data_IF_304469422775
#
_entry.id   IF_304469422775
#
_cell.length_a   1.000
_cell.length_b   1.000
_cell.length_c   1.000
_cell.angle_alpha   90.00
_cell.angle_beta   90.00
_cell.angle_gamma   90.00
#
_symmetry.space_group_name_H-M   'P 1'
#
loop_
_entity.id
_entity.type
_entity.pdbx_description
1 polymer ?
#
# COMPACT_ATOMS: atom_id res chain seq x y z
N UNK A 1 3.36 12.91 15.04
CA UNK A 1 2.91 12.01 15.23
C UNK A 1 1.41 12.10 14.83
N UNK A 2 0.98 13.18 14.34
CA UNK A 2 -0.36 13.10 13.69
C UNK A 2 -1.26 12.50 12.38
N UNK A 3 -0.39 11.88 11.39
CA UNK A 3 -0.94 12.03 10.20
C UNK A 3 -1.11 10.31 9.79
N UNK A 4 -0.52 9.31 10.60
CA UNK A 4 -1.04 8.30 10.15
C UNK A 4 -1.87 7.82 11.08
N UNK A 5 -1.88 7.89 12.21
CA UNK A 5 -3.09 7.79 12.72
C UNK A 5 -4.89 8.17 12.45
N UNK A 6 -4.63 9.23 11.91
CA UNK A 6 -5.79 9.90 11.76
C UNK A 6 -5.85 9.14 10.17
N UNK A 7 -5.68 8.72 9.04
CA UNK A 7 -5.82 8.33 7.88
C UNK A 7 -6.34 7.02 8.06
N UNK A 8 -5.83 5.68 9.08
CA UNK A 8 -5.61 4.48 9.31
C UNK A 8 -7.21 4.80 9.72
N UNK A 9 -7.76 5.12 10.75
CA UNK A 9 -9.08 5.84 11.61
C UNK A 9 -10.20 6.25 10.16
N UNK A 10 -9.99 7.51 9.28
CA UNK A 10 -10.55 8.16 8.03
C UNK A 10 -11.08 6.47 7.08
N UNK A 11 -10.14 5.88 6.69
CA UNK A 11 -9.95 4.90 5.93
C UNK A 11 -10.93 3.81 6.56
N UNK A 12 -10.57 3.48 7.36
CA UNK A 12 -11.30 1.87 8.54
C UNK A 12 -12.82 2.39 8.67
N UNK A 13 -13.35 3.65 8.79
CA UNK A 13 -14.62 4.20 9.02
C UNK A 13 -15.48 4.40 7.77
N UNK A 14 -14.64 4.66 6.94
CA UNK A 14 -15.01 4.90 5.49
C UNK A 14 -15.48 3.17 4.79
N UNK A 15 -14.13 2.04 4.95
CA UNK A 15 -14.62 1.28 4.38
C UNK A 15 -15.68 0.38 4.61
N UNK A 16 -16.64 0.22 6.65
CA UNK A 16 -17.35 0.31 7.48
C UNK A 16 -18.76 0.46 6.72
N UNK A 17 -18.84 2.07 6.71
CA UNK A 17 -19.79 3.12 6.05
C UNK A 17 -19.94 2.42 4.67
N UNK A 18 -19.15 2.35 3.55
CA UNK A 18 -19.55 1.78 2.37
C UNK A 18 -19.85 0.61 2.40
N UNK A 19 -19.57 -1.12 3.34
CA UNK A 19 -19.94 -2.10 3.37
C UNK A 19 -21.50 -2.00 3.69
N UNK A 20 -21.56 -0.99 4.90
CA UNK A 20 -23.13 -0.92 5.27
C UNK A 20 -24.12 -0.40 4.58
N UNK A 21 -23.83 0.69 3.96
CA UNK A 21 -24.73 1.22 2.65
C UNK A 21 -24.79 -0.13 1.49
N UNK A 22 -23.98 -0.33 1.48
CA UNK A 22 -24.28 -1.17 0.07
C UNK A 22 -24.49 -2.62 0.27
N UNK A 23 -24.51 -3.26 1.45
CA UNK A 23 -24.70 -4.82 2.31
C UNK A 23 -24.00 -5.67 1.52
N UNK A 24 -22.51 -5.09 1.28
CA UNK A 24 -21.40 -5.66 0.06
C UNK A 24 -20.00 -5.93 1.12
N UNK A 25 -19.25 -6.48 0.44
CA UNK A 25 -17.92 -6.37 0.79
C UNK A 25 -17.56 -5.18 0.27
N UNK A 26 -16.64 -3.64 1.20
CA UNK A 26 -15.87 -3.11 1.18
C UNK A 26 -14.57 -3.26 1.09
N UNK A 27 -14.28 -2.32 0.08
CA UNK A 27 -12.72 -2.19 0.46
C UNK A 27 -11.97 -1.20 -0.13
N UNK A 28 -10.86 -0.65 0.77
CA UNK A 28 -10.33 0.86 0.41
C UNK A 28 -8.63 0.63 0.08
N UNK A 29 -8.01 0.86 -0.97
CA UNK A 29 -6.09 1.06 -0.80
C UNK A 29 -6.25 2.16 -0.45
N UNK A 30 -5.16 1.82 0.11
CA UNK A 30 -4.37 2.77 0.81
C UNK A 30 -3.60 3.93 -0.64
N UNK A 31 -3.77 4.93 -0.16
CA UNK A 31 -2.62 5.49 -0.91
C UNK A 31 -1.27 5.21 -1.08
N UNK A 32 -0.77 4.69 -2.62
CA UNK A 32 0.50 4.27 -2.71
C UNK A 32 1.28 5.32 -2.77
N UNK A 33 2.41 4.88 -2.00
CA UNK A 33 4.02 5.79 -1.56
C UNK A 33 4.86 5.92 -2.56
N UNK A 34 4.59 4.95 -3.83
CA UNK A 34 5.18 4.30 -5.12
C UNK A 34 6.07 5.68 -5.32
N UNK A 35 5.26 6.89 -5.22
CA UNK A 35 5.84 8.27 -6.03
C UNK A 35 6.17 8.88 -4.80
N UNK A 36 6.07 8.75 -3.49
CA UNK A 36 6.79 9.45 -2.32
C UNK A 36 8.69 9.33 -2.42
N UNK A 37 9.11 10.36 -2.20
CA UNK A 37 10.29 10.76 -2.71
C UNK A 37 10.66 10.68 -0.99
N UNK A 38 12.14 9.80 -0.96
CA UNK A 38 13.51 9.65 0.24
C UNK A 38 13.68 11.40 0.28
N UNK A 39 13.30 11.90 1.46
CA UNK A 39 13.87 13.26 1.86
C UNK A 39 14.67 13.01 2.59
N UNK A 40 14.96 12.57 3.47
CA UNK A 40 16.59 12.05 4.46
C UNK A 40 16.54 10.27 4.56
N UNK A 41 17.66 10.17 5.25
CA UNK A 41 18.01 9.25 5.92
C UNK A 41 18.65 8.82 7.29
N UNK A 42 18.49 9.17 7.72
CA UNK A 42 19.46 9.06 9.33
C UNK A 42 19.76 6.97 9.37
N UNK A 43 21.01 7.75 9.65
CA UNK A 43 22.04 6.36 10.53
C UNK A 43 22.02 6.10 12.24
N UNK A 44 21.70 6.06 13.05
CA UNK A 44 22.43 6.27 14.48
C UNK A 44 22.68 4.92 15.02
N UNK A 45 23.95 5.05 15.43
CA UNK A 45 24.84 4.33 16.37
C UNK A 45 23.52 4.15 17.80
N UNK A 46 22.98 3.04 17.85
CA UNK A 46 21.97 2.52 18.74
C UNK A 46 22.80 1.83 20.32
N UNK A 47 23.80 0.62 19.72
CA UNK A 47 24.84 -0.29 20.42
C UNK A 47 26.15 -0.86 19.71
N UNK A 48 26.69 -0.92 20.22
CA UNK A 48 28.02 -1.70 19.84
C UNK A 48 28.08 -2.46 18.13
N UNK A 49 26.86 -3.03 18.48
CA UNK A 49 26.24 -4.09 17.26
C UNK A 49 25.24 -3.69 16.54
N UNK A 50 24.49 -2.12 17.07
CA UNK A 50 23.04 -1.94 16.84
C UNK A 50 23.43 -0.87 15.80
N UNK A 51 22.49 -0.40 14.75
CA UNK A 51 22.25 0.85 13.91
C UNK A 51 20.52 0.97 13.86
N UNK A 52 20.36 2.13 14.69
CA UNK A 52 19.01 2.84 14.14
C UNK A 52 18.95 3.36 12.43
N UNK A 53 18.06 2.85 12.16
CA UNK A 53 17.79 3.43 10.39
C UNK A 53 16.33 3.72 10.52
N UNK A 54 16.51 5.29 9.68
CA UNK A 54 15.04 5.91 9.86
C UNK A 54 15.49 6.70 8.76
N UNK A 55 14.16 5.73 7.83
CA UNK A 55 13.71 7.12 6.48
C UNK A 55 12.82 7.85 6.55
N UNK A 56 13.15 9.00 6.53
CA UNK A 56 12.25 10.07 6.50
C UNK A 56 11.53 10.15 4.58
N UNK A 57 9.98 10.56 4.68
CA UNK A 57 9.96 10.71 2.99
C UNK A 57 9.52 12.39 2.71
N UNK A 58 9.01 12.81 1.63
CA UNK A 58 8.63 14.01 1.44
C UNK A 58 7.33 13.72 1.81
N UNK A 59 6.33 12.63 1.88
CA UNK A 59 5.06 13.03 2.78
C UNK A 59 5.09 13.06 3.88
N UNK A 60 6.09 13.23 4.36
CA UNK A 60 6.40 13.85 6.20
C UNK A 60 6.36 11.93 7.04
N UNK A 61 6.22 10.58 6.31
CA UNK A 61 5.97 9.58 6.77
C UNK A 61 7.33 9.09 7.45
N UNK A 62 7.61 8.57 8.52
CA UNK A 62 9.07 8.29 8.77
C UNK A 62 9.06 6.64 9.79
N UNK A 63 9.87 5.50 8.90
CA UNK A 63 9.87 4.64 8.80
C UNK A 63 10.96 4.38 10.27
N UNK A 64 11.52 3.34 11.25
CA UNK A 64 12.20 3.31 12.14
C UNK A 64 12.58 1.65 12.29
N UNK A 65 13.73 1.23 11.84
CA UNK A 65 14.17 -0.09 12.35
C UNK A 65 15.58 -0.39 12.83
N UNK A 66 15.52 -1.76 14.18
CA UNK A 66 16.99 -1.34 14.21
C UNK A 66 17.74 -2.45 13.10
N UNK A 67 18.93 -2.42 12.87
CA UNK A 67 19.18 -3.38 11.96
C UNK A 67 20.55 -4.00 13.61
N UNK A 68 20.66 -5.14 13.21
CA UNK A 68 22.00 -6.08 14.59
C UNK A 68 22.95 -6.36 13.20
N UNK A 69 24.19 -6.00 13.71
CA UNK A 69 25.47 -5.80 13.34
C UNK A 69 26.21 -7.46 13.49
N UNK A 70 26.91 -8.20 12.80
CA UNK A 70 27.47 -9.34 13.59
C UNK A 70 29.19 -9.05 13.58
N UNK A 71 29.61 -7.09 13.88
CA UNK A 71 30.28 -6.51 14.27
C UNK A 71 30.12 -5.33 15.02
N UNK A 72 31.30 -4.61 15.47
CA UNK A 72 31.49 -3.64 16.29
C UNK A 72 31.24 -2.43 14.87
N UNK A 73 30.30 -1.68 15.43
CA UNK A 73 30.04 -0.78 14.42
C UNK A 73 31.06 0.63 14.56
N UNK A 74 31.61 1.16 13.36
CA UNK A 74 32.19 2.41 13.23
C UNK A 74 31.68 3.37 12.74
N UNK A 75 31.47 4.49 14.15
CA UNK A 75 30.75 5.96 13.99
C UNK A 75 31.19 6.30 12.50
N UNK A 76 32.61 6.35 12.53
CA UNK A 76 33.00 7.23 11.11
C UNK A 76 32.37 6.04 9.59
N UNK A 77 32.37 4.90 9.89
CA UNK A 77 31.67 4.15 8.77
C UNK A 77 30.03 4.22 8.40
N UNK A 78 29.55 4.87 9.74
CA UNK A 78 27.92 5.04 9.64
C UNK A 78 27.63 6.42 8.88
N UNK A 79 28.84 7.08 9.24
CA UNK A 79 28.79 8.89 8.50
C UNK A 79 28.87 8.50 7.50
N UNK A 80 29.96 7.85 6.75
CA UNK A 80 30.00 7.87 5.45
C UNK A 80 28.85 7.42 4.58
N UNK A 81 28.35 5.65 5.03
CA UNK A 81 27.69 5.33 4.49
C UNK A 81 25.99 6.35 4.98
N UNK A 82 25.48 6.98 5.37
CA UNK A 82 24.50 7.95 5.63
C UNK A 82 24.69 9.14 4.71
N UNK A 83 26.26 9.69 4.60
CA UNK A 83 26.24 10.82 3.50
C UNK A 83 26.09 10.20 1.95
N UNK A 84 26.67 8.95 1.73
CA UNK A 84 26.59 8.60 0.28
C UNK A 84 24.95 8.05 0.11
N UNK A 85 24.38 7.30 0.90
CA UNK A 85 22.97 7.42 1.00
C UNK A 85 22.02 8.51 0.64
N UNK A 86 21.93 9.50 1.33
CA UNK A 86 21.35 10.87 1.56
C UNK A 86 22.03 11.15 -0.06
N UNK A 87 23.33 11.40 -0.81
CA UNK A 87 23.75 11.93 -2.01
C UNK A 87 22.99 11.34 -3.43
N UNK A 88 22.77 9.70 -3.01
CA UNK A 88 22.24 8.86 -4.04
C UNK A 88 20.46 8.91 -4.05
N UNK A 89 20.08 9.30 -2.78
CA UNK A 89 18.81 9.13 -2.53
C UNK A 89 17.95 9.96 -2.56
N UNK A 90 18.13 11.72 -1.84
CA UNK A 90 17.43 12.42 -1.47
C UNK A 90 16.93 12.80 -2.73
N UNK A 91 15.53 13.25 -2.98
CA UNK A 91 14.79 13.50 -3.62
C UNK A 91 14.54 13.00 -4.75
N UNK A 92 14.88 11.55 -4.56
CA UNK A 92 14.75 10.19 -5.74
C UNK A 92 13.03 9.35 -5.19
N UNK A 93 12.65 9.02 -6.68
CA UNK A 93 11.02 8.01 -5.79
C UNK A 93 11.45 6.82 -5.37
N UNK A 94 10.74 6.51 -4.18
CA UNK A 94 10.75 5.41 -3.58
C UNK A 94 10.80 3.95 -4.20
N UNK A 95 9.70 4.20 -5.41
CA UNK A 95 10.02 3.85 -6.96
C UNK A 95 11.39 3.27 -7.65
N UNK A 96 12.39 3.75 -7.02
CA UNK A 96 13.63 4.26 -7.72
C UNK A 96 15.00 3.40 -6.87
N UNK A 97 14.72 3.64 -5.60
CA UNK A 97 15.76 3.40 -4.72
C UNK A 97 16.72 1.65 -5.25
N UNK A 98 15.88 0.98 -5.46
CA UNK A 98 16.27 -0.37 -5.52
C UNK A 98 17.51 -0.39 -6.86
N UNK A 99 16.86 0.50 -7.42
CA UNK A 99 17.80 0.08 -8.96
C UNK A 99 19.07 1.59 -8.69
N UNK A 100 19.46 2.27 -8.14
CA UNK A 100 20.14 3.06 -7.33
C UNK A 100 21.25 2.63 -6.73
N UNK A 101 20.98 1.63 -5.97
CA UNK A 101 21.04 0.90 -4.42
C UNK A 101 22.26 -0.08 -5.24
N UNK A 102 22.10 -0.51 -6.36
CA UNK A 102 22.53 -1.86 -6.97
C UNK A 102 24.18 -2.12 -7.27
N UNK A 103 24.96 -1.34 -7.15
CA UNK A 103 26.91 -1.10 -6.77
C UNK A 103 26.68 -0.30 -5.77
N UNK A 104 26.12 -0.06 -4.86
CA UNK A 104 26.48 0.82 -3.29
C UNK A 104 27.39 0.37 -2.73
N UNK A 105 27.29 -0.98 -2.52
CA UNK A 105 28.47 -1.63 -1.46
C UNK A 105 29.95 -1.63 -2.73
N UNK A 106 30.07 -1.82 -3.72
CA UNK A 106 30.95 -1.60 -4.59
C UNK A 106 31.87 -0.27 -4.33
N UNK A 107 31.54 0.90 -3.80
CA UNK A 107 32.18 2.46 -3.85
C UNK A 107 32.38 2.25 -2.05
N UNK A 108 32.60 0.71 -1.51
CA UNK A 108 33.47 0.92 -0.37
C UNK A 108 34.64 -0.03 0.24
N UNK A 109 35.31 -0.18 0.95
CA UNK A 109 36.28 -0.99 0.85
C UNK A 109 35.75 -2.74 1.32
N UNK A 110 36.80 -3.30 1.05
CA UNK A 110 36.11 -4.63 1.20
C UNK A 110 35.74 -5.27 2.37
N UNK A 111 36.41 -5.04 3.55
CA UNK A 111 36.20 -5.51 4.35
C UNK A 111 35.25 -4.72 5.31
N UNK A 112 34.43 -3.81 5.21
CA UNK A 112 33.03 -2.88 5.40
C UNK A 112 31.61 -3.24 4.38
N UNK A 113 32.32 -3.96 3.48
CA UNK A 113 31.23 -4.49 2.25
C UNK A 113 30.07 -5.45 2.87
N UNK A 114 30.42 -5.93 4.18
CA UNK A 114 29.04 -6.80 4.69
C UNK A 114 28.04 -6.01 5.04
N UNK A 115 28.82 -5.51 5.96
CA UNK A 115 27.72 -4.22 6.98
C UNK A 115 27.61 -3.48 5.78
N UNK A 116 27.95 -2.93 5.04
CA UNK A 116 26.63 -1.93 4.15
C UNK A 116 25.60 -2.21 3.33
N UNK A 117 26.03 -4.32 2.81
CA UNK A 117 25.28 -4.79 2.17
C UNK A 117 24.29 -4.71 3.19
N UNK A 118 23.94 -5.42 4.58
CA UNK A 118 23.23 -5.49 5.36
C UNK A 118 22.28 -4.29 5.57
N UNK A 119 22.50 -2.85 5.49
CA UNK A 119 22.40 -1.55 5.83
C UNK A 119 21.25 -1.26 4.18
N UNK A 120 21.78 -1.75 3.43
CA UNK A 120 21.20 -1.28 2.21
C UNK A 120 19.95 -2.71 2.03
N UNK A 121 20.39 -3.50 2.35
CA UNK A 121 19.19 -4.65 2.26
C UNK A 121 18.16 -4.51 3.20
N UNK A 122 17.94 -3.93 4.56
CA UNK A 122 17.45 -3.29 5.55
C UNK A 122 16.72 -1.56 5.20
N UNK A 123 17.28 -1.30 4.37
CA UNK A 123 16.56 -0.21 3.84
C UNK A 123 16.06 -0.26 2.79
N UNK A 124 15.86 -1.58 1.83
CA UNK A 124 15.24 -1.38 0.73
C UNK A 124 13.98 -2.47 1.48
N UNK A 125 13.97 -3.36 2.62
CA UNK A 125 13.16 -3.86 2.84
C UNK A 125 12.17 -2.66 3.49
N UNK A 126 12.60 -1.78 4.45
CA UNK A 126 11.68 -0.46 4.64
C UNK A 126 11.18 0.37 3.32
N UNK A 127 12.12 0.54 2.23
CA UNK A 127 11.42 1.10 0.91
C UNK A 127 10.03 0.39 0.53
N UNK A 128 10.20 -1.04 0.40
CA UNK A 128 9.56 -1.94 0.11
C UNK A 128 8.32 -2.21 1.18
N UNK A 129 8.71 -2.00 2.31
CA UNK A 129 7.49 -1.80 3.09
C UNK A 129 6.56 -0.70 3.17
N UNK A 130 7.46 0.64 2.69
CA UNK A 130 6.01 1.65 1.86
C UNK A 130 5.56 1.57 0.82
N UNK A 131 6.06 0.74 -0.34
CA UNK A 131 5.51 0.19 -1.88
C UNK A 131 4.32 -0.61 -1.22
N UNK A 132 4.30 -1.53 -0.35
CA UNK A 132 3.54 -2.55 -0.10
C UNK A 132 2.21 -1.41 -0.04
N UNK A 133 1.43 -1.82 -1.36
CA UNK A 133 0.15 -1.24 -1.50
C UNK A 133 -1.15 -1.76 -0.18
N UNK A 134 -1.55 -1.74 0.44
CA UNK A 134 -2.28 -2.16 1.72
C UNK A 134 -3.87 -1.79 1.49
N UNK A 135 -4.82 -2.88 1.99
CA UNK A 135 -6.25 -3.14 0.98
C UNK A 135 -7.17 -2.99 2.72
N UNK A 136 -7.46 -2.13 3.05
CA UNK A 136 -8.53 -2.43 4.46
C UNK A 136 -10.14 -3.42 3.85
N UNK A 137 -10.24 -4.27 4.62
CA UNK A 137 -11.64 -4.41 3.63
C UNK A 137 -12.88 -4.69 4.74
N UNK A 138 -13.91 -4.45 4.72
CA UNK A 138 -15.07 -4.14 5.47
C UNK A 138 -16.35 -5.48 4.98
N UNK A 139 -16.91 -6.26 5.86
CA UNK A 139 -18.22 -6.58 5.07
C UNK A 139 -18.02 -8.11 4.98
N UNK A 140 -16.73 -8.65 4.78
CA UNK A 140 -16.91 -9.97 4.61
C UNK A 140 -17.81 -10.81 5.25
N UNK A 141 -18.14 -10.63 6.16
CA UNK A 141 -19.59 -11.56 6.72
C UNK A 141 -20.89 -11.22 6.22
N UNK A 142 -20.75 -10.21 5.11
CA UNK A 142 -21.75 -9.92 4.43
C UNK A 142 -22.12 -11.25 2.86
N UNK A 143 -21.14 -11.94 2.48
CA UNK A 143 -21.26 -12.83 1.81
C UNK A 143 -21.56 -13.97 1.99
N UNK A 144 -21.14 -14.51 3.19
CA UNK A 144 -21.70 -15.81 4.33
C UNK A 144 -23.37 -15.24 4.51
N UNK A 145 -23.86 -14.17 4.58
CA UNK A 145 -25.13 -14.20 4.67
C UNK A 145 -26.06 -14.10 3.09
N UNK A 146 -25.32 -13.87 1.77
CA UNK A 146 -25.62 -13.91 0.85
C UNK A 146 -24.77 -15.06 -0.14
N UNK A 147 -24.95 -16.11 0.66
CA UNK A 147 -24.39 -17.38 -0.06
C UNK A 147 -25.22 -17.82 -1.50
N UNK A 148 -26.49 -17.99 -1.10
CA UNK A 148 -27.17 -18.20 -2.16
C UNK A 148 -27.44 -17.52 -3.47
N UNK A 149 -26.96 -15.92 -3.38
CA UNK A 149 -26.64 -15.40 -4.14
C UNK A 149 -25.56 -15.57 -5.26
N UNK A 150 -24.45 -16.42 -4.95
CA UNK A 150 -23.56 -16.96 -5.93
C UNK A 150 -24.01 -18.17 -6.28
N UNK A 151 -23.20 -18.28 -7.49
CA UNK A 151 -23.35 -19.49 -8.47
C UNK A 151 -22.87 -20.87 -8.01
N UNK A 152 -23.13 -21.23 -7.09
CA UNK A 152 -22.17 -22.61 -6.56
C UNK A 152 -21.85 -22.54 -5.45
N UNK A 153 -20.43 -22.35 -5.23
CA UNK A 153 -19.52 -22.20 -3.64
C UNK A 153 -19.57 -20.62 -3.45
N UNK A 154 -19.20 -19.58 -2.54
CA UNK A 154 -18.97 -18.61 -2.18
C UNK A 154 -17.45 -18.97 -1.95
N UNK A 155 -16.59 -19.78 -1.90
CA UNK A 155 -15.64 -20.35 -0.85
C UNK A 155 -14.62 -19.94 -2.21
N UNK A 156 -14.70 -19.98 -3.42
CA UNK A 156 -13.32 -19.35 -4.21
C UNK A 156 -13.18 -17.57 -4.09
N UNK A 157 -14.63 -17.56 -3.70
CA UNK A 157 -14.54 -15.63 -3.74
C UNK A 157 -14.21 -15.29 -2.39
N UNK A 158 -14.32 -15.95 -0.95
CA UNK A 158 -13.67 -16.13 0.11
C UNK A 158 -11.72 -15.90 0.24
N UNK A 159 -11.63 -16.95 -0.14
CA UNK A 159 -10.12 -17.42 -0.77
C UNK A 159 -9.41 -16.33 -1.63
N UNK A 160 -10.08 -15.78 -2.63
CA UNK A 160 -9.62 -14.40 -3.08
C UNK A 160 -9.21 -13.29 -2.58
N UNK A 161 -10.65 -13.17 -1.29
CA UNK A 161 -10.50 -12.02 -0.38
C UNK A 161 -9.69 -12.16 0.39
N UNK A 162 -9.46 -13.36 0.97
CA UNK A 162 -8.03 -13.66 1.83
C UNK A 162 -6.90 -13.28 1.09
N UNK A 163 -6.42 -13.71 0.08
CA UNK A 163 -5.48 -13.61 -0.87
C UNK A 163 -5.38 -11.94 -0.99
N UNK A 164 -5.09 -10.36 -0.02
CA UNK A 164 -4.97 -9.48 -0.69
C UNK A 164 -4.31 -9.05 -1.67
N UNK A 165 -3.46 -9.65 -2.09
CA UNK A 165 -2.50 -9.24 -2.90
C UNK A 165 -3.40 -10.06 -4.37
N UNK A 166 -4.13 -11.00 -4.92
CA UNK A 166 -5.18 -10.69 -5.65
C UNK A 166 -6.30 -9.33 -6.02
N UNK A 167 -6.26 -8.89 -4.82
CA UNK A 167 -7.56 -7.68 -4.98
C UNK A 167 -6.95 -6.46 -5.45
N UNK A 168 -5.53 -6.52 -4.79
CA UNK A 168 -4.83 -4.70 -5.42
C UNK A 168 -4.15 -4.95 -6.89
N UNK A 169 -4.03 -6.11 -7.59
CA UNK A 169 -3.56 -6.59 -8.88
C UNK A 169 -5.01 -6.24 -9.83
N UNK A 170 -6.15 -6.70 -9.35
CA UNK A 170 -7.53 -6.66 -9.81
C UNK A 170 -7.76 -5.13 -9.78
N UNK A 171 -7.78 -4.21 -8.65
CA UNK A 171 -8.15 -2.73 -8.26
C UNK A 171 -7.14 -2.30 -9.44
N UNK A 172 -5.69 -2.54 -9.19
CA UNK A 172 -4.42 -1.85 -10.39
C UNK A 172 -5.23 -1.73 -11.79
N UNK A 173 -5.56 -2.92 -11.99
CA UNK A 173 -5.95 -3.10 -13.43
C UNK A 173 -6.79 -2.67 -14.07
N UNK A 174 -7.98 -2.21 -13.36
CA UNK A 174 -9.06 -1.74 -13.40
C UNK A 174 -9.11 -0.31 -13.91
N UNK A 175 -9.03 -0.29 -14.95
CA UNK A 175 -9.37 1.76 -15.29
C UNK A 175 -10.41 2.22 -15.36
N UNK A 176 -10.38 3.20 -14.75
CA UNK A 176 -11.38 4.16 -14.50
C UNK A 176 -12.18 4.78 -16.40
N UNK A 177 -13.42 4.12 -16.10
CA UNK A 177 -13.90 4.48 -17.64
C UNK A 177 -14.08 6.34 -17.22
N UNK A 178 -15.46 6.86 -18.50
CA UNK A 178 -15.47 7.99 -18.46
C UNK A 178 -16.60 8.66 -17.33
N UNK A 179 -16.62 8.03 -16.40
CA UNK A 179 -17.61 8.42 -15.35
C UNK A 179 -17.09 8.08 -14.00
N UNK A 180 -15.79 7.90 -14.12
CA UNK A 180 -14.82 7.84 -12.50
C UNK A 180 -15.18 6.60 -12.15
N UNK A 181 -15.68 6.04 -12.38
CA UNK A 181 -16.11 4.29 -11.19
C UNK A 181 -15.76 3.06 -12.63
N UNK A 182 -15.40 1.73 -12.23
CA UNK A 182 -14.89 0.80 -13.41
C UNK A 182 -15.55 -0.31 -12.22
N UNK A 183 -16.12 -1.02 -13.37
CA UNK A 183 -16.92 -2.23 -13.01
C UNK A 183 -16.25 -3.70 -14.25
N UNK A 184 -16.90 -4.63 -12.68
CA UNK A 184 -15.86 -5.92 -13.59
C UNK A 184 -17.17 -6.80 -12.71
N UNK A 185 -17.95 -7.41 -13.93
CA UNK A 185 -18.38 -8.09 -14.03
C UNK A 185 -18.71 -10.13 -14.11
N UNK A 186 -18.99 -10.59 -12.91
CA UNK A 186 -18.34 -12.26 -13.32
C UNK A 186 -17.21 -12.47 -14.36
N UNK A 187 -16.83 -12.88 -15.46
CA UNK A 187 -16.42 -14.08 -16.48
C UNK A 187 -15.55 -12.28 -16.30
N UNK A 188 -15.56 -11.46 -16.33
CA UNK A 188 -14.60 -10.19 -16.70
C UNK A 188 -13.63 -10.07 -15.90
N UNK A 189 -13.70 -10.40 -14.57
CA UNK A 189 -12.36 -10.56 -13.84
C UNK A 189 -11.46 -11.84 -14.10
N UNK A 190 -10.56 -11.03 -14.10
CA UNK A 190 -8.86 -11.78 -14.78
C UNK A 190 -8.55 -12.82 -13.94
N UNK A 191 -9.18 -12.60 -12.23
CA UNK A 191 -8.96 -13.96 -11.36
C UNK A 191 -10.09 -14.63 -11.53
N UNK A 192 -9.96 -16.11 -11.55
CA UNK A 192 -10.78 -17.61 -11.62
C UNK A 192 -11.49 -17.61 -10.15
N UNK A 193 -10.91 -17.04 -9.03
CA UNK A 193 -11.92 -16.90 -7.80
C UNK A 193 -12.79 -16.15 -7.37
N UNK A 194 -12.78 -15.03 -8.48
CA UNK A 194 -13.86 -13.52 -8.40
C UNK A 194 -14.80 -14.02 -9.60
N UNK A 195 -14.70 -15.11 -10.99
CA UNK A 195 -15.71 -15.25 -11.81
C UNK A 195 -17.19 -15.36 -11.77
N UNK A 196 -17.77 -15.59 -9.95
CA UNK A 196 -18.82 -15.35 -9.84
C UNK A 196 -19.34 -14.21 -8.72
N UNK A 197 -18.39 -13.21 -8.57
CA UNK A 197 -18.49 -12.13 -8.28
C UNK A 197 -18.42 -10.74 -9.42
N UNK A 198 -18.86 -9.61 -8.71
CA UNK A 198 -18.88 -8.45 -9.92
C UNK A 198 -18.24 -6.96 -8.47
N UNK A 199 -17.01 -6.63 -8.77
CA UNK A 199 -16.70 -5.90 -8.32
C UNK A 199 -16.80 -3.90 -9.07
N UNK A 200 -16.83 -3.23 -7.90
CA UNK A 200 -17.14 -1.88 -8.41
C UNK A 200 -16.22 -0.91 -7.78
N UNK A 201 -15.78 -0.62 -8.19
CA UNK A 201 -14.28 0.81 -7.95
C UNK A 201 -14.24 2.20 -8.37
N UNK A 202 -13.66 3.33 -7.30
CA UNK A 202 -13.83 4.15 -7.78
C UNK A 202 -12.59 5.06 -7.25
N UNK A 203 -11.72 5.89 -7.94
CA UNK A 203 -10.51 6.73 -7.47
C UNK A 203 -10.93 7.71 -6.32
N UNK A 204 -9.85 7.90 -5.48
CA UNK A 204 -9.91 8.63 -4.52
C UNK A 204 -8.62 9.63 -4.54
N UNK A 205 -8.57 10.95 -4.46
CA UNK A 205 -6.60 11.41 -4.58
C UNK A 205 -7.24 12.31 -2.83
N UNK A 206 -5.60 11.77 -2.56
CA UNK A 206 -4.61 12.61 -1.22
C UNK A 206 -3.89 13.68 -1.95
N UNK A 207 -4.33 14.89 -1.17
CA UNK A 207 -3.59 16.30 -1.66
C UNK A 207 -3.02 16.18 -3.21
N UNK A 208 -3.38 15.74 -4.47
CA UNK A 208 -3.02 15.78 -5.73
C UNK A 208 -1.71 14.61 -5.58
N UNK A 209 -1.96 14.18 -5.01
CA UNK A 209 -0.65 12.63 -5.02
C UNK A 209 -1.80 11.24 -6.13
N UNK A 210 -1.61 10.46 -6.22
CA UNK A 210 -1.76 9.25 -6.92
C UNK A 210 -2.99 8.70 -6.76
N UNK A 211 -4.33 8.08 -7.11
CA UNK A 211 -5.36 8.31 -7.18
C UNK A 211 -5.07 6.64 -6.62
N UNK A 212 -5.81 6.46 -5.54
CA UNK A 212 -6.03 5.01 -4.80
C UNK A 212 -7.32 4.79 -5.17
N UNK A 213 -7.79 3.97 -4.76
CA UNK A 213 -9.22 3.36 -5.33
C UNK A 213 -9.71 2.57 -3.80
N UNK A 214 -10.90 2.74 -4.25
CA UNK A 214 -11.93 1.91 -2.97
C UNK A 214 -13.33 1.78 -3.98
N UNK A 215 -13.56 0.53 -3.31
CA UNK A 215 -14.81 -0.39 -4.27
C UNK A 215 -15.81 -0.97 -3.67
N UNK A 216 -16.56 -2.00 -3.91
CA UNK A 216 -17.02 -3.41 -3.45
C UNK A 216 -17.21 -4.35 -4.04
N UNK A 217 -16.88 -5.46 -3.32
CA UNK A 217 -17.34 -7.06 -4.27
C UNK A 217 -18.77 -7.53 -3.34
N UNK A 218 -19.21 -7.86 -4.93
CA UNK A 218 -20.46 -8.40 -4.41
C UNK A 218 -21.19 -9.41 -5.41
N UNK A 219 -21.94 -10.65 -5.15
CA UNK A 219 -22.51 -10.95 -6.23
C UNK A 219 -22.96 -10.87 -7.71
N UNK A 220 -22.91 -11.21 -8.68
CA UNK A 220 -23.30 -11.06 -10.05
C UNK A 220 -24.50 -10.52 -10.04
N UNK A 221 -25.64 -10.44 -9.24
CA UNK A 221 -27.26 -9.85 -9.32
C UNK A 221 -27.04 -9.03 -8.16
N UNK A 222 -26.51 -7.99 -7.86
CA UNK A 222 -26.35 -6.90 -6.71
C UNK A 222 -27.08 -6.02 -7.47
N UNK A 223 -27.48 -4.79 -6.54
CA UNK A 223 -27.89 -4.04 -7.18
C UNK A 223 -26.93 -2.89 -7.50
N UNK A 224 -26.47 -2.65 -8.87
CA UNK A 224 -25.53 -1.82 -9.59
C UNK A 224 -25.69 -0.27 -9.64
N UNK A 225 -27.23 0.03 -9.41
CA UNK A 225 -27.05 1.47 -9.38
C UNK A 225 -26.83 2.40 -8.04
N UNK A 226 -27.08 1.46 -6.95
CA UNK A 226 -27.23 1.81 -5.53
C UNK A 226 -25.70 1.84 -5.13
N UNK A 227 -24.81 0.78 -5.75
CA UNK A 227 -23.51 0.53 -5.43
C UNK A 227 -22.33 1.48 -6.04
N UNK A 228 -22.95 2.00 -7.36
CA UNK A 228 -21.85 2.56 -8.25
C UNK A 228 -22.21 4.30 -7.87
N UNK A 229 -23.81 4.39 -7.15
CA UNK A 229 -23.99 5.88 -6.58
C UNK A 229 -23.13 5.84 -5.11
N UNK A 230 -22.78 4.73 -4.21
CA UNK A 230 -22.39 5.05 -2.86
C UNK A 230 -20.84 4.82 -2.72
N UNK A 231 -20.45 4.11 -3.96
CA UNK A 231 -19.19 4.30 -3.82
C UNK A 231 -18.66 5.01 -4.73
N UNK A 232 -19.05 5.70 -5.69
CA UNK A 232 -19.18 7.34 -6.47
C UNK A 232 -19.06 8.89 -5.02
N UNK A 233 -20.07 8.27 -4.19
CA UNK A 233 -20.04 9.52 -3.37
C UNK A 233 -19.05 9.32 -2.01
N UNK A 234 -18.79 8.17 -1.97
CA UNK A 234 -18.30 7.91 -0.57
C UNK A 234 -16.31 8.32 -1.04
N UNK A 235 -16.13 7.65 -2.75
CA UNK A 235 -14.86 8.56 -3.04
C UNK A 235 -14.73 9.80 -2.84
N UNK A 236 -15.56 10.49 -3.57
CA UNK A 236 -15.91 11.94 -3.48
C UNK A 236 -15.35 12.61 -1.92
N UNK A 237 -16.06 12.23 -1.19
CA UNK A 237 -15.97 12.45 0.48
C UNK A 237 -14.56 11.91 0.90
N UNK A 238 -14.28 10.82 0.06
CA UNK A 238 -12.59 10.56 0.55
C UNK A 238 -11.81 11.76 0.16
N UNK A 239 -11.58 11.66 -1.41
CA UNK A 239 -11.14 13.27 -1.53
C UNK A 239 -11.05 14.41 -0.99
N UNK A 240 -12.11 15.04 -0.38
CA UNK A 240 -12.24 15.95 0.33
C UNK A 240 -11.85 15.70 1.58
N UNK A 241 -12.28 14.94 2.16
CA UNK A 241 -11.60 14.87 3.94
C UNK A 241 -10.12 14.70 4.15
N UNK A 242 -9.36 14.13 2.76
CA UNK A 242 -7.70 13.80 2.58
C UNK A 242 -7.22 14.73 2.00
N UNK A 243 -7.71 15.54 1.05
CA UNK A 243 -7.38 16.51 0.51
C UNK A 243 -7.31 17.62 1.01
N UNK A 244 -7.84 18.31 2.09
CA UNK A 244 -7.55 19.26 3.38
C UNK A 244 -6.46 19.48 4.06
#
# INVERSE_FOLDING_TARGET
MVGSVDLDETLGRTVRLLSQLTNQVAMVQYPSLGRAKVRNIELIQSADTRVLLILITDSGRIQQHVIELNEAVDVHLIGEIRSKLNVSLAGAALAEVSNLLTDFAGGFALANRMQVVLIVESLLDQVDANRQDKIILAGTANLARREEDFPGSISPVLEAIEEQVVLLKLITEMQSERNGVSLSIGRENPYEGLANASVVVSGYENQGSEIAKLGVIGPTRMDYSSNISAVRAVARYLTKALGN
#
